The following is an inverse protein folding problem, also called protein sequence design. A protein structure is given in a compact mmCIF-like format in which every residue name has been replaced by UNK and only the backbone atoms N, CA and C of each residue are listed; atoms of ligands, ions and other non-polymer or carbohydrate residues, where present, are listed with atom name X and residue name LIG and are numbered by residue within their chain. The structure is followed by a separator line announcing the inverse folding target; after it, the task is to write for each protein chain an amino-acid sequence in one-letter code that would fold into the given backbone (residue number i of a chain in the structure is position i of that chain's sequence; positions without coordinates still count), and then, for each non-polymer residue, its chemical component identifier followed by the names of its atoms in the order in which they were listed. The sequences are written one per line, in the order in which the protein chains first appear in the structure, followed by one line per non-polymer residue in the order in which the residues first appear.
data_IF_228762640656
#
_entry.id   IF_228762640656
#
_cell.length_a   1.000
_cell.length_b   1.000
_cell.length_c   1.000
_cell.angle_alpha   90.00
_cell.angle_beta   90.00
_cell.angle_gamma   90.00
#
_symmetry.space_group_name_H-M   'P 1'
#
loop_
_entity.id
_entity.type
_entity.pdbx_description
1 polymer ?
#
# COMPACT_ATOMS: atom_id res chain seq x y z
N UNK A 1 39.76 -56.59 -17.88
CA UNK A 1 39.04 -55.21 -18.46
C UNK A 1 37.99 -55.15 -17.66
N UNK A 2 37.91 -54.37 -16.20
CA UNK A 2 36.99 -54.31 -15.61
C UNK A 2 36.06 -52.71 -15.55
N UNK A 3 34.88 -53.44 -16.20
CA UNK A 3 34.07 -51.79 -16.15
C UNK A 3 33.73 -50.52 -15.05
N UNK A 4 34.21 -50.38 -14.12
CA UNK A 4 33.46 -48.96 -13.56
C UNK A 4 32.39 -48.60 -13.97
N UNK A 5 31.21 -49.14 -13.66
CA UNK A 5 29.71 -48.27 -14.07
C UNK A 5 30.17 -47.40 -12.73
N UNK A 6 30.00 -45.88 -12.94
CA UNK A 6 29.87 -44.87 -12.27
C UNK A 6 28.45 -44.28 -11.83
N UNK A 7 27.92 -44.83 -10.47
CA UNK A 7 26.60 -44.28 -10.60
C UNK A 7 26.66 -43.09 -10.03
N UNK A 8 25.91 -42.17 -10.94
CA UNK A 8 25.64 -40.42 -10.28
C UNK A 8 24.59 -41.22 -9.61
N UNK A 9 24.54 -41.26 -8.84
CA UNK A 9 23.22 -40.46 -8.06
C UNK A 9 22.80 -38.69 -7.95
N UNK A 10 22.09 -38.74 -8.84
CA UNK A 10 20.53 -38.01 -9.26
C UNK A 10 20.53 -37.50 -7.14
N UNK A 11 21.16 -36.76 -6.52
CA UNK A 11 20.04 -36.13 -5.63
C UNK A 11 19.29 -35.17 -6.08
N UNK A 12 17.63 -35.83 -5.25
CA UNK A 12 16.92 -34.76 -6.02
C UNK A 12 17.10 -33.61 -4.73
N UNK A 13 17.28 -32.26 -5.92
CA UNK A 13 17.21 -31.23 -5.25
C UNK A 13 15.58 -30.83 -4.69
N UNK A 14 15.47 -30.79 -3.79
CA UNK A 14 14.50 -30.28 -2.65
C UNK A 14 14.07 -29.32 -3.27
N UNK A 15 13.30 -28.85 -3.94
CA UNK A 15 12.72 -27.76 -3.90
C UNK A 15 12.76 -27.20 -2.65
N UNK A 16 12.71 -26.23 -2.26
CA UNK A 16 11.96 -25.20 -1.17
C UNK A 16 11.08 -25.16 -1.12
N UNK A 17 9.84 -26.20 -0.51
CA UNK A 17 8.99 -26.30 -0.71
C UNK A 17 8.37 -25.19 0.20
N UNK A 18 6.73 -24.32 -0.16
CA UNK A 18 6.32 -23.07 0.67
C UNK A 18 5.89 -23.98 2.01
N UNK A 19 6.05 -23.16 2.85
CA UNK A 19 5.96 -23.47 4.48
C UNK A 19 4.22 -23.16 4.57
N UNK A 20 3.50 -24.34 4.85
CA UNK A 20 2.22 -24.69 5.05
C UNK A 20 1.42 -23.68 5.95
N UNK A 21 2.06 -22.88 7.03
CA UNK A 21 2.11 -21.27 7.17
C UNK A 21 1.21 -20.44 6.49
N UNK A 22 1.52 -20.10 5.23
CA UNK A 22 0.97 -19.37 4.10
C UNK A 22 -0.13 -19.68 3.58
N UNK A 23 -0.72 -18.63 3.63
CA UNK A 23 -2.40 -18.62 3.23
C UNK A 23 -2.26 -18.85 1.74
N UNK A 24 -3.27 -20.10 0.93
CA UNK A 24 -3.57 -19.76 -0.45
C UNK A 24 -4.60 -18.63 -0.71
N UNK A 25 -4.94 -18.46 -1.72
CA UNK A 25 -5.80 -17.44 -2.13
C UNK A 25 -6.92 -17.89 -1.44
N UNK A 26 -7.23 -19.13 -1.53
CA UNK A 26 -9.29 -19.78 -0.74
C UNK A 26 -8.90 -19.41 0.30
N UNK A 27 -8.44 -19.85 1.14
CA UNK A 27 -7.86 -19.67 2.53
C UNK A 27 -8.69 -18.04 3.16
N UNK A 28 -7.85 -17.51 2.27
CA UNK A 28 -7.58 -15.62 2.07
C UNK A 28 -9.21 -15.16 2.41
N UNK A 29 -9.59 -15.75 0.87
CA UNK A 29 -11.07 -15.48 0.59
C UNK A 29 -12.11 -15.98 1.49
N UNK A 30 -11.87 -17.42 1.86
CA UNK A 30 -12.76 -17.94 3.03
C UNK A 30 -12.61 -17.10 4.08
N UNK A 31 -11.61 -16.96 4.46
CA UNK A 31 -11.54 -16.07 6.11
C UNK A 31 -12.36 -14.62 5.64
N UNK A 32 -12.26 -13.90 4.83
CA UNK A 32 -12.45 -12.68 4.93
C UNK A 32 -14.31 -12.82 4.09
N UNK A 33 -14.94 -13.62 4.03
CA UNK A 33 -15.95 -13.89 3.63
C UNK A 33 -16.71 -14.38 4.97
N UNK A 34 -16.01 -15.32 5.32
CA UNK A 34 -16.29 -15.53 7.06
C UNK A 34 -16.81 -14.50 8.03
N UNK A 35 -15.76 -13.53 7.79
CA UNK A 35 -15.91 -12.57 8.59
C UNK A 35 -17.07 -11.34 8.48
N UNK A 36 -17.08 -11.08 6.82
CA UNK A 36 -18.41 -10.31 6.32
C UNK A 36 -19.68 -10.91 6.68
N UNK A 37 -19.78 -12.51 6.70
CA UNK A 37 -21.09 -13.30 7.31
C UNK A 37 -21.67 -13.55 8.76
N UNK A 38 -20.45 -12.73 9.41
CA UNK A 38 -20.34 -13.43 10.86
C UNK A 38 -21.51 -12.24 11.28
N UNK A 39 -22.61 -12.28 11.79
CA UNK A 39 -23.93 -11.63 12.32
C UNK A 39 -23.21 -10.64 13.41
N UNK A 40 -22.09 -11.51 14.51
CA UNK A 40 -21.72 -10.74 15.43
C UNK A 40 -21.15 -9.36 15.11
N UNK A 41 -20.09 -9.29 13.65
CA UNK A 41 -19.59 -8.43 12.60
C UNK A 41 -20.25 -7.46 12.05
N UNK A 42 -21.52 -7.62 12.21
CA UNK A 42 -22.56 -6.97 10.89
C UNK A 42 -21.93 -5.34 10.59
N UNK A 43 -22.18 -4.62 12.40
CA UNK A 43 -21.83 -3.14 12.46
C UNK A 43 -20.35 -3.10 12.30
N UNK A 44 -19.33 -4.23 12.63
CA UNK A 44 -17.07 -3.90 12.25
C UNK A 44 -17.03 -4.12 11.11
N UNK A 45 -17.79 -4.84 10.12
CA UNK A 45 -16.80 -5.37 8.81
C UNK A 45 -18.08 -4.76 7.65
N UNK A 46 -17.16 -4.77 6.48
CA UNK A 46 -17.84 -4.68 5.28
C UNK A 46 -16.76 -5.11 3.98
N UNK A 47 -17.51 -5.90 3.12
CA UNK A 47 -16.57 -6.88 2.18
C UNK A 47 -16.61 -6.10 0.97
N UNK A 48 -16.04 -5.21 0.26
CA UNK A 48 -15.78 -5.02 -1.23
C UNK A 48 -14.90 -5.38 -2.00
N UNK A 49 -15.83 -5.63 -3.26
CA UNK A 49 -14.99 -6.64 -4.51
C UNK A 49 -14.38 -5.04 -5.19
N UNK A 50 -13.25 -4.68 -5.33
CA UNK A 50 -12.54 -3.63 -5.72
C UNK A 50 -12.35 -3.48 -7.15
N UNK A 51 -12.28 -4.51 -8.06
CA UNK A 51 -12.29 -4.92 -9.21
C UNK A 51 -11.84 -6.21 -9.29
N UNK A 52 -11.14 -6.55 -10.37
CA UNK A 52 -11.51 -7.98 -11.18
C UNK A 52 -9.59 -7.83 -11.82
N UNK A 53 -8.81 -9.12 -11.21
CA UNK A 53 -7.26 -8.80 -11.92
C UNK A 53 -7.39 -9.45 -13.43
N UNK A 54 -6.81 -8.89 -13.70
CA UNK A 54 -6.73 -8.82 -15.71
C UNK A 54 -6.77 -9.62 -16.83
N UNK A 55 -5.98 -11.39 -16.32
CA UNK A 55 -5.84 -12.30 -17.02
C UNK A 55 -7.15 -13.29 -16.54
N UNK A 56 -7.21 -13.42 -15.77
CA UNK A 56 -8.41 -14.64 -14.80
C UNK A 56 -9.26 -14.05 -14.29
N UNK A 57 -9.71 -12.57 -14.00
CA UNK A 57 -10.58 -12.15 -13.92
C UNK A 57 -11.19 -12.42 -12.28
N UNK A 58 -10.22 -13.05 -11.29
CA UNK A 58 -10.33 -13.05 -9.63
C UNK A 58 -10.66 -11.99 -9.32
N UNK A 59 -11.72 -11.70 -8.28
CA UNK A 59 -12.00 -10.41 -7.95
C UNK A 59 -10.84 -9.90 -6.80
N UNK A 60 -10.79 -8.66 -6.17
CA UNK A 60 -9.72 -7.94 -6.00
C UNK A 60 -10.75 -7.52 -4.86
N UNK A 61 -10.72 -8.10 -3.26
CA UNK A 61 -11.13 -7.79 -2.04
C UNK A 61 -10.40 -7.33 -0.80
N UNK A 62 -11.37 -6.01 -0.87
CA UNK A 62 -11.36 -5.03 0.20
C UNK A 62 -11.67 -5.19 1.11
N UNK A 63 -11.54 -5.24 2.59
CA UNK A 63 -12.22 -5.57 4.01
C UNK A 63 -12.06 -3.98 4.66
N UNK A 64 -13.05 -3.58 4.81
CA UNK A 64 -13.49 -2.23 5.76
C UNK A 64 -13.74 -2.69 7.08
N UNK A 65 -12.75 -2.02 8.26
CA UNK A 65 -13.21 -2.72 9.69
C UNK A 65 -13.20 -1.20 10.05
N UNK A 66 -14.70 -0.49 10.83
CA UNK A 66 -15.00 0.52 11.35
C UNK A 66 -16.17 0.01 12.10
N UNK A 67 -16.43 1.24 13.34
CA UNK A 67 -18.16 0.91 13.75
C UNK A 67 -19.53 1.42 13.07
N UNK A 68 -19.40 1.39 11.92
CA UNK A 68 -20.73 1.54 10.80
C UNK A 68 -20.16 1.09 9.47
N UNK A 69 -19.39 0.01 9.43
CA UNK A 69 -18.80 -0.18 7.76
C UNK A 69 -19.36 -0.44 6.80
N UNK A 70 -20.37 -0.13 6.34
CA UNK A 70 -21.38 -0.28 5.76
C UNK A 70 -21.77 0.91 5.00
N UNK A 71 -21.33 2.05 5.76
CA UNK A 71 -21.33 3.81 5.71
C UNK A 71 -20.07 4.42 5.27
N UNK A 72 -20.39 5.25 4.88
CA UNK A 72 -19.39 6.43 4.85
C UNK A 72 -19.58 7.20 5.82
N UNK A 73 -18.48 7.41 6.66
CA UNK A 73 -18.87 8.78 7.52
C UNK A 73 -17.32 9.71 7.43
N UNK A 74 -17.59 10.76 8.46
CA UNK A 74 -16.66 11.75 8.63
C UNK A 74 -15.24 11.22 9.43
N UNK A 75 -14.48 10.07 8.99
CA UNK A 75 -13.45 9.51 9.72
C UNK A 75 -12.18 9.55 8.69
N UNK A 76 -10.97 9.68 9.76
CA UNK A 76 -9.55 9.80 9.23
C UNK A 76 -9.60 7.97 8.68
N UNK A 77 -9.17 8.67 7.35
CA UNK A 77 -9.04 6.63 6.76
C UNK A 77 -7.50 6.21 6.57
N UNK A 78 -7.47 4.84 7.04
CA UNK A 78 -5.83 4.67 6.66
C UNK A 78 -6.24 2.87 5.57
N UNK A 79 -5.17 3.00 4.90
CA UNK A 79 -5.17 1.83 4.03
C UNK A 79 -4.38 0.49 4.36
N UNK A 80 -4.10 -0.41 4.18
CA UNK A 80 -3.39 -1.10 4.58
C UNK A 80 -3.22 -2.42 3.13
N UNK A 81 -2.20 -2.84 2.38
CA UNK A 81 -1.93 -3.39 1.26
C UNK A 81 -1.11 -4.55 1.29
N UNK A 82 -1.39 -5.80 1.62
CA UNK A 82 -0.27 -6.91 1.44
C UNK A 82 0.20 -6.98 0.02
N UNK A 83 0.85 -7.96 0.01
CA UNK A 83 1.17 -8.81 -1.63
C UNK A 83 0.99 -8.14 -2.45
N UNK A 84 1.41 -7.39 -3.26
CA UNK A 84 1.37 -6.65 -4.75
C UNK A 84 2.47 -7.88 -5.45
N UNK A 85 3.65 -7.81 -5.46
CA UNK A 85 4.21 -8.76 -6.02
C UNK A 85 4.12 -10.17 -5.63
N UNK A 86 4.10 -10.96 -6.70
CA UNK A 86 3.37 -12.57 -6.07
C UNK A 86 4.36 -13.47 -5.26
N UNK A 87 5.76 -13.27 -4.99
CA UNK A 87 6.50 -13.52 -4.32
C UNK A 87 7.10 -13.13 -3.03
N UNK A 88 6.10 -12.28 -2.97
CA UNK A 88 6.39 -11.28 -1.35
C UNK A 88 5.35 -11.48 -0.52
N UNK A 89 4.96 -12.46 -0.29
CA UNK A 89 4.40 -13.19 0.44
C UNK A 89 3.48 -12.98 2.32
N UNK A 90 4.75 -12.49 3.03
CA UNK A 90 5.04 -12.10 4.19
C UNK A 90 3.54 -10.88 4.25
N UNK A 91 3.34 -9.49 3.51
CA UNK A 91 2.82 -8.40 3.72
C UNK A 91 1.52 -8.80 3.82
N UNK A 92 0.96 -10.03 2.90
CA UNK A 92 -0.12 -10.88 3.10
C UNK A 92 -0.94 -11.18 4.74
N UNK A 93 0.24 -11.86 5.23
CA UNK A 93 0.07 -12.85 6.51
C UNK A 93 0.59 -11.63 7.75
N UNK A 94 1.03 -10.44 7.52
CA UNK A 94 0.74 -9.47 8.25
C UNK A 94 -0.59 -8.33 8.40
N UNK A 95 -0.80 -8.68 7.19
CA UNK A 95 -2.70 -7.60 7.20
C UNK A 95 -3.31 -8.70 7.54
N UNK A 96 -3.77 -9.77 7.65
CA UNK A 96 -4.44 -10.39 7.89
C UNK A 96 -4.36 -10.76 9.49
N UNK A 97 -3.49 -10.67 9.96
CA UNK A 97 -2.85 -10.75 11.67
C UNK A 97 -3.52 -9.92 12.34
N UNK A 98 -3.38 -8.25 11.54
CA UNK A 98 -3.76 -7.40 12.42
C UNK A 98 -5.26 -6.88 12.04
N UNK A 99 -5.47 -7.56 11.30
CA UNK A 99 -7.43 -7.85 10.73
C UNK A 99 -7.79 -8.65 12.14
N UNK A 100 -7.13 -9.34 12.42
CA UNK A 100 -7.69 -10.64 13.85
C UNK A 100 -7.14 -9.68 15.06
N UNK A 101 -6.12 -9.13 15.16
CA UNK A 101 -6.03 -8.09 16.57
C UNK A 101 -7.13 -7.41 16.70
N UNK A 102 -7.54 -6.58 15.71
CA UNK A 102 -8.76 -5.56 15.49
C UNK A 102 -10.11 -6.46 15.72
N UNK A 103 -10.30 -7.34 15.41
CA UNK A 103 -11.78 -7.95 15.63
C UNK A 103 -11.92 -8.58 16.72
N UNK A 104 -10.88 -9.65 17.28
CA UNK A 104 -10.46 -10.26 18.23
C UNK A 104 -9.40 -10.07 18.86
N UNK A 105 -9.37 -9.10 19.70
CA UNK A 105 -8.02 -8.65 20.29
C UNK A 105 -8.03 -9.39 21.41
N UNK A 106 -6.62 -9.72 21.99
CA UNK A 106 -6.80 -10.10 23.15
C UNK A 106 -6.87 -8.71 24.36
N UNK A 107 -7.02 -9.01 25.60
CA UNK A 107 -7.34 -8.58 27.01
C UNK A 107 -6.21 -7.51 27.26
N UNK A 108 -5.12 -7.48 26.67
CA UNK A 108 -4.11 -6.32 27.16
C UNK A 108 -4.17 -5.41 25.74
N UNK A 109 -4.67 -5.74 24.69
CA UNK A 109 -4.71 -4.38 23.75
C UNK A 109 -6.27 -4.08 23.45
N UNK A 110 -7.03 -4.87 23.80
CA UNK A 110 -8.71 -4.59 23.48
C UNK A 110 -9.33 -3.46 23.66
N UNK A 111 -8.61 -2.65 24.50
CA UNK A 111 -9.16 -1.15 24.61
C UNK A 111 -8.65 -0.20 23.67
N UNK A 112 -7.41 -0.46 23.35
CA UNK A 112 -7.16 0.08 21.92
C UNK A 112 -7.53 -0.36 20.72
N UNK A 113 -7.63 -1.27 20.57
CA UNK A 113 -8.63 -1.77 19.23
C UNK A 113 -9.66 -1.32 19.03
N UNK A 114 -10.18 -1.21 20.31
CA UNK A 114 -12.04 -0.90 20.58
C UNK A 114 -11.76 0.43 19.97
N UNK A 115 -10.93 1.65 20.43
CA UNK A 115 -10.92 3.05 20.26
C UNK A 115 -10.35 2.89 18.71
N UNK A 116 -9.57 2.24 18.33
CA UNK A 116 -9.16 2.59 16.44
C UNK A 116 -10.30 2.06 15.70
N UNK A 117 -11.02 1.31 15.89
CA UNK A 117 -12.04 0.65 14.97
C UNK A 117 -13.25 1.91 14.98
N UNK A 118 -13.57 2.60 16.37
CA UNK A 118 -14.64 3.70 17.07
C UNK A 118 -14.45 4.59 16.12
N UNK A 119 -12.95 4.96 15.92
CA UNK A 119 -12.29 6.29 15.74
C UNK A 119 -12.28 6.67 14.04
N UNK A 120 -12.23 5.41 13.22
CA UNK A 120 -11.07 5.01 12.28
C UNK A 120 -11.43 4.18 11.08
N UNK A 121 -12.06 4.64 9.77
CA UNK A 121 -12.21 3.82 8.43
C UNK A 121 -11.03 3.21 7.92
N UNK A 122 -10.56 1.64 8.63
CA UNK A 122 -9.68 0.67 8.40
C UNK A 122 -10.10 0.05 6.81
N UNK A 123 -8.84 0.08 5.94
CA UNK A 123 -9.21 -0.30 4.82
C UNK A 123 -7.84 -1.55 4.84
N UNK A 124 -8.02 -2.83 4.41
CA UNK A 124 -7.70 -3.48 4.63
C UNK A 124 -7.84 -4.46 2.78
N UNK A 125 -6.30 -4.75 2.26
CA UNK A 125 -6.40 -5.96 0.71
C UNK A 125 -5.20 -6.46 1.31
N UNK A 126 -5.42 -8.10 1.85
CA UNK A 126 -5.12 -9.09 1.86
C UNK A 126 -3.84 -9.09 0.71
N UNK A 127 -4.89 -9.44 -0.32
CA UNK A 127 -3.38 -9.76 -1.70
C UNK A 127 -4.26 -8.54 -2.86
N UNK A 128 -2.93 -8.14 -3.21
CA UNK A 128 -3.28 -7.58 -4.69
C UNK A 128 -3.09 -7.65 -5.68
N UNK A 129 -2.39 -9.08 -5.74
CA UNK A 129 -2.03 -9.70 -6.94
C UNK A 129 -2.60 -11.10 -6.73
N UNK A 130 -3.64 -11.63 -6.85
CA UNK A 130 -4.68 -12.79 -6.48
C UNK A 130 -3.73 -13.98 -7.58
N UNK A 131 -3.67 -13.76 -8.75
CA UNK A 131 -3.25 -14.59 -9.92
C UNK A 131 -1.78 -14.82 -9.39
N UNK A 132 -0.77 -13.84 -8.83
CA UNK A 132 0.52 -14.01 -8.80
C UNK A 132 0.56 -14.81 -7.66
N UNK A 133 -0.14 -14.98 -6.67
CA UNK A 133 -0.19 -15.62 -5.39
C UNK A 133 -0.19 -17.33 -5.38
N UNK A 134 -1.60 -17.43 -6.46
CA UNK A 134 -1.56 -18.78 -6.97
C UNK A 134 -0.14 -19.55 -7.53
N UNK A 135 0.60 -18.82 -8.35
CA UNK A 135 2.08 -19.17 -9.04
C UNK A 135 2.42 -19.27 -7.65
N UNK A 136 2.58 -18.76 -7.07
CA UNK A 136 3.63 -18.79 -5.71
C UNK A 136 2.95 -20.04 -5.02
N UNK A 137 2.06 -20.10 -4.46
CA UNK A 137 0.95 -21.15 -3.47
C UNK A 137 0.94 -22.28 -4.03
N UNK A 138 0.68 -22.76 -5.37
CA UNK A 138 0.86 -23.77 -5.90
C UNK A 138 2.47 -24.44 -6.33
N UNK A 139 3.29 -23.56 -6.13
CA UNK A 139 4.74 -23.79 -6.03
C UNK A 139 5.31 -24.16 -7.89
N UNK A 140 4.43 -23.50 -8.73
CA UNK A 140 5.17 -23.17 -10.22
C UNK A 140 6.27 -22.70 -10.12
N UNK A 141 5.89 -20.91 -9.31
CA UNK A 141 7.82 -20.53 -9.69
C UNK A 141 7.49 -19.22 -8.20
N UNK A 142 8.80 -20.01 -6.77
CA UNK A 142 8.36 -19.49 -5.86
C UNK A 142 9.22 -18.04 -5.76
N UNK A 143 9.74 -17.94 -6.91
CA UNK A 143 10.38 -16.15 -7.02
C UNK A 143 9.57 -15.06 -8.18
N UNK A 144 8.48 -15.71 -8.80
CA UNK A 144 7.32 -15.47 -9.52
C UNK A 144 7.33 -13.95 -8.91
N UNK A 145 7.36 -12.42 -9.89
CA UNK A 145 6.92 -11.61 -9.29
C UNK A 145 5.60 -10.77 -9.45
N UNK A 146 5.43 -10.95 -11.08
CA UNK A 146 4.35 -9.94 -11.59
C UNK A 146 3.04 -10.53 -11.77
N UNK A 147 1.91 -10.00 -12.20
CA UNK A 147 0.61 -10.30 -12.70
C UNK A 147 1.03 -12.00 -13.64
N UNK A 148 -0.02 -12.41 -14.08
CA UNK A 148 -0.30 -13.24 -15.00
C UNK A 148 -0.65 -13.03 -16.23
N UNK A 149 -0.89 -11.64 -16.82
CA UNK A 149 -1.07 -10.83 -17.89
C UNK A 149 -0.27 -11.61 -19.28
N UNK A 150 -1.26 -12.19 -20.38
CA UNK A 150 -0.78 -12.60 -21.52
C UNK A 150 -0.45 -11.93 -22.22
N UNK A 151 0.58 -11.83 -23.13
CA UNK A 151 1.11 -10.66 -24.00
C UNK A 151 1.18 -11.66 -25.55
N UNK A 152 0.01 -12.86 -25.55
CA UNK A 152 0.22 -13.81 -26.88
C UNK A 152 -0.01 -12.74 -28.30
N UNK A 153 0.47 -13.20 -29.01
CA UNK A 153 1.13 -14.43 -29.84
C UNK A 153 1.99 -14.72 -29.54
N UNK A 154 3.41 -14.03 -28.70
CA UNK A 154 4.28 -14.52 -28.69
C UNK A 154 5.12 -15.06 -27.76
N UNK A 155 4.31 -15.62 -26.66
CA UNK A 155 4.43 -16.36 -26.00
C UNK A 155 4.73 -17.49 -26.14
N UNK A 156 5.28 -18.49 -25.27
CA UNK A 156 5.29 -20.20 -25.44
C UNK A 156 4.18 -21.12 -25.84
N UNK A 157 3.34 -20.20 -25.19
CA UNK A 157 1.51 -20.97 -25.66
C UNK A 157 0.74 -19.73 -26.34
N UNK A 158 0.64 -19.67 -27.46
CA UNK A 158 -0.35 -18.52 -28.37
C UNK A 158 -1.50 -18.48 -28.15
N UNK A 159 -1.77 -19.17 -26.81
CA UNK A 159 -3.28 -19.11 -26.49
C UNK A 159 -4.34 -18.61 -25.02
N UNK A 160 -3.46 -17.74 -24.85
CA UNK A 160 -4.62 -16.67 -23.71
C UNK A 160 -3.91 -17.66 -22.39
N UNK A 161 -3.24 -18.62 -22.20
CA UNK A 161 -2.79 -19.39 -21.15
C UNK A 161 -1.61 -18.90 -20.55
N UNK A 162 -1.21 -18.24 -19.28
CA UNK A 162 -0.03 -18.48 -18.42
C UNK A 162 0.64 -19.47 -18.82
N UNK A 163 1.94 -19.10 -19.27
CA UNK A 163 2.87 -20.48 -19.29
C UNK A 163 4.40 -20.26 -18.63
N UNK A 164 4.54 -20.78 -17.71
CA UNK A 164 6.23 -20.26 -17.16
C UNK A 164 7.15 -21.74 -17.37
N UNK A 165 8.26 -20.66 -18.04
CA UNK A 165 9.26 -21.28 -18.38
C UNK A 165 10.22 -21.74 -17.30
N UNK A 166 10.59 -22.67 -16.45
CA UNK A 166 11.41 -22.89 -15.25
C UNK A 166 12.86 -22.78 -15.68
N UNK A 167 13.33 -22.55 -17.31
CA UNK A 167 14.26 -22.40 -18.08
C UNK A 167 15.07 -21.22 -17.56
N UNK A 168 14.14 -19.89 -17.53
CA UNK A 168 14.59 -18.49 -17.38
C UNK A 168 14.29 -17.94 -15.92
N UNK A 169 13.79 -18.81 -15.27
CA UNK A 169 13.08 -18.59 -13.91
C UNK A 169 12.04 -17.51 -13.87
N UNK A 170 11.70 -16.69 -14.75
CA UNK A 170 10.49 -16.06 -15.19
C UNK A 170 9.64 -15.99 -16.20
N UNK A 171 8.59 -15.93 -16.41
CA UNK A 171 7.69 -15.94 -17.20
C UNK A 171 7.76 -14.73 -18.51
N UNK A 172 7.89 -14.44 -19.63
CA UNK A 172 7.65 -13.61 -20.47
C UNK A 172 5.97 -12.54 -20.09
N UNK A 173 5.49 -12.96 -19.82
CA UNK A 173 4.62 -12.71 -19.35
C UNK A 173 3.70 -11.98 -18.31
N UNK A 174 3.09 -11.25 -17.78
CA UNK A 174 2.53 -10.65 -16.74
C UNK A 174 3.48 -9.31 -16.65
N UNK A 175 2.97 -8.52 -15.94
CA UNK A 175 3.74 -6.70 -15.43
C UNK A 175 3.62 -6.94 -14.01
N UNK A 176 5.00 -5.92 -13.92
CA UNK A 176 5.23 -5.28 -12.54
C UNK A 176 4.31 -4.38 -11.83
N UNK A 177 3.40 -4.85 -11.22
CA UNK A 177 2.14 -4.05 -10.48
C UNK A 177 2.80 -2.78 -10.23
N UNK A 178 3.83 -2.78 -9.25
CA UNK A 178 4.51 -1.63 -8.68
C UNK A 178 5.53 -0.75 -9.87
N UNK A 179 5.21 -0.89 -11.46
CA UNK A 179 5.24 0.21 -11.95
C UNK A 179 4.17 0.37 -13.04
N UNK A 180 3.31 0.24 -12.81
CA UNK A 180 1.80 0.15 -13.65
C UNK A 180 1.01 1.51 -12.84
N UNK A 181 1.52 2.05 -12.20
CA UNK A 181 0.90 3.60 -11.69
C UNK A 181 1.21 4.34 -12.37
N UNK A 182 0.25 5.42 -12.65
CA UNK A 182 0.98 6.59 -14.04
C UNK A 182 1.80 7.96 -13.23
N UNK A 183 2.10 7.20 -12.07
CA UNK A 183 3.05 8.75 -11.69
C UNK A 183 4.35 8.61 -12.25
N UNK A 184 4.97 9.25 -13.25
CA UNK A 184 6.46 8.72 -13.90
C UNK A 184 6.73 7.29 -14.55
N UNK A 185 5.46 6.91 -14.84
CA UNK A 185 5.16 5.63 -15.39
C UNK A 185 6.21 5.61 -16.77
N UNK A 186 6.23 6.73 -17.62
CA UNK A 186 7.28 6.74 -19.10
C UNK A 186 8.44 6.32 -18.96
N UNK A 187 9.36 6.45 -17.47
CA UNK A 187 10.10 6.56 -17.35
C UNK A 187 10.77 4.44 -16.33
N UNK A 188 9.56 3.96 -16.54
CA UNK A 188 9.58 2.45 -16.00
C UNK A 188 10.43 1.39 -17.19
N UNK A 189 10.61 0.50 -16.97
CA UNK A 189 10.95 -0.79 -18.25
C UNK A 189 9.92 -1.04 -18.98
N UNK A 190 10.97 -1.14 -20.07
CA UNK A 190 9.57 -1.32 -21.48
C UNK A 190 10.21 -2.93 -21.79
N UNK A 191 10.99 -3.81 -21.27
CA UNK A 191 11.57 -5.00 -21.68
C UNK A 191 10.26 -5.95 -21.23
N UNK A 192 10.01 -7.02 -22.10
CA UNK A 192 8.70 -8.26 -21.71
C UNK A 192 9.87 -9.39 -22.00
N UNK A 193 11.26 -9.69 -22.77
CA UNK A 193 12.12 -10.80 -23.01
C UNK A 193 12.92 -10.32 -22.76
N UNK A 194 13.89 -11.60 -21.66
CA UNK A 194 15.12 -11.49 -21.40
C UNK A 194 15.97 -11.27 -22.78
N UNK A 195 16.44 -10.31 -23.05
CA UNK A 195 17.56 -9.99 -24.49
C UNK A 195 19.31 -10.51 -23.60
N UNK A 196 19.57 -10.85 -24.56
CA UNK A 196 21.56 -11.52 -24.15
C UNK A 196 22.19 -10.22 -24.09
N UNK A 197 21.82 -9.21 -24.06
CA UNK A 197 22.56 -7.84 -23.93
C UNK A 197 22.25 -7.11 -22.83
N UNK A 198 20.88 -8.09 -22.34
CA UNK A 198 20.40 -6.77 -20.82
C UNK A 198 20.84 -7.49 -19.86
N UNK A 199 20.38 -6.84 -18.12
CA UNK A 199 20.85 -7.24 -17.29
C UNK A 199 19.53 -8.53 -17.11
N UNK A 200 19.34 -9.87 -16.84
CA UNK A 200 19.04 -10.81 -16.82
C UNK A 200 17.35 -10.95 -15.87
N UNK A 201 17.20 -9.55 -15.71
CA UNK A 201 15.96 -9.23 -14.36
C UNK A 201 15.21 -8.24 -14.97
N UNK A 202 15.53 -7.20 -15.93
CA UNK A 202 14.65 -6.45 -16.51
C UNK A 202 13.73 -6.51 -16.47
N UNK A 203 12.35 -7.82 -17.25
CA UNK A 203 11.83 -7.82 -17.76
C UNK A 203 10.51 -8.43 -16.38
N UNK A 204 11.51 -8.76 -15.21
CA UNK A 204 10.67 -8.58 -14.03
C UNK A 204 10.08 -7.44 -13.31
N UNK A 205 10.78 -6.18 -14.34
CA UNK A 205 10.27 -4.79 -14.25
C UNK A 205 9.05 -4.05 -14.74
N UNK A 206 8.71 -5.34 -15.92
CA UNK A 206 7.59 -4.57 -16.91
C UNK A 206 6.64 -3.82 -16.72
N UNK A 207 6.46 -2.50 -16.84
CA UNK A 207 5.56 -1.62 -16.47
C UNK A 207 3.91 -1.70 -17.31
N UNK A 208 4.02 -2.78 -18.27
CA UNK A 208 2.77 -2.68 -19.05
C UNK A 208 2.39 -1.74 -19.90
N UNK A 209 1.45 -2.23 -20.98
CA UNK A 209 1.46 -1.24 -21.96
C UNK A 209 0.85 0.12 -21.73
N UNK A 210 0.75 0.55 -20.94
CA UNK A 210 0.26 2.11 -20.73
C UNK A 210 0.20 1.96 -19.03
N UNK A 211 -0.19 3.26 -18.91
CA UNK A 211 -0.29 3.00 -17.03
C UNK A 211 -1.79 2.74 -16.74
N UNK A 212 -1.67 1.76 -15.79
CA UNK A 212 -3.43 0.99 -15.44
C UNK A 212 -3.75 0.11 -16.29
N UNK A 213 -3.22 -0.18 -16.61
CA UNK A 213 -3.31 -1.26 -17.92
C UNK A 213 -3.73 -2.76 -17.00
N UNK A 214 -3.32 -2.43 -15.92
CA UNK A 214 -3.41 -3.76 -14.67
C UNK A 214 -5.10 -4.15 -13.98
N UNK A 215 -5.80 -4.64 -14.12
CA UNK A 215 -7.54 -4.40 -13.43
C UNK A 215 -6.56 -4.18 -12.03
N UNK A 216 -5.83 -4.82 -11.42
CA UNK A 216 -5.10 -4.61 -9.91
C UNK A 216 -4.77 -3.78 -10.15
N UNK A 217 -4.02 -2.80 -10.21
CA UNK A 217 -3.41 -1.37 -10.08
C UNK A 217 -4.82 -0.43 -10.71
N UNK A 218 -5.53 -1.11 -11.31
CA UNK A 218 -6.95 0.50 -11.54
C UNK A 218 -7.58 -0.20 -10.11
N UNK A 219 -7.99 -1.15 -9.40
CA UNK A 219 -8.87 -1.14 -8.35
C UNK A 219 -8.44 -0.55 -7.51
N UNK A 220 -6.85 -0.80 -7.01
CA UNK A 220 -6.14 0.36 -5.94
C UNK A 220 -6.59 1.88 -6.42
N UNK A 221 -6.27 2.40 -7.57
CA UNK A 221 -6.40 3.65 -7.88
C UNK A 221 -7.64 3.73 -7.95
N UNK A 222 -8.74 3.11 -8.04
CA UNK A 222 -10.47 3.37 -8.30
C UNK A 222 -10.64 3.97 -6.90
N UNK A 223 -10.49 2.84 -5.96
CA UNK A 223 -10.37 2.76 -4.03
C UNK A 223 -9.61 4.14 -3.69
N UNK A 224 -8.38 4.06 -4.12
CA UNK A 224 -7.61 5.52 -3.74
C UNK A 224 -8.30 7.19 -3.95
N UNK A 225 -8.96 6.97 -5.33
CA UNK A 225 -9.66 8.19 -5.66
C UNK A 225 -11.08 8.41 -4.83
N UNK A 226 -11.19 7.03 -4.56
CA UNK A 226 -13.21 7.38 -4.09
C UNK A 226 -12.58 7.69 -2.31
N UNK A 227 -11.57 7.29 -2.22
CA UNK A 227 -11.22 7.53 -0.58
C UNK A 227 -10.15 8.52 -0.23
N UNK A 228 -10.64 9.95 0.89
CA UNK A 228 -9.28 10.24 1.14
C UNK A 228 -8.36 9.94 2.42
N UNK A 229 -7.81 8.44 1.87
CA UNK A 229 -7.05 8.13 2.67
C UNK A 229 -5.39 9.42 3.53
N UNK A 230 -5.54 9.04 5.01
CA UNK A 230 -4.94 9.83 5.04
C UNK A 230 -3.06 9.37 5.11
N UNK A 231 -3.15 7.67 5.70
CA UNK A 231 -1.94 7.23 5.46
C UNK A 231 -2.59 5.63 4.79
N UNK A 232 -0.97 5.09 4.60
CA UNK A 232 -1.44 3.87 3.83
C UNK A 232 0.11 3.00 4.43
N UNK A 233 0.33 1.80 4.63
CA UNK A 233 1.60 1.16 4.09
C UNK A 233 0.94 0.19 2.77
N UNK A 234 1.85 0.06 2.08
CA UNK A 234 2.04 -1.40 1.34
C UNK A 234 3.09 -1.97 1.35
N UNK A 235 2.70 -3.18 1.79
CA UNK A 235 4.05 -4.26 2.25
C UNK A 235 4.54 -4.81 1.38
N UNK A 236 5.53 -5.16 0.91
CA UNK A 236 7.09 -5.47 -0.01
C UNK A 236 7.70 -7.10 1.06
N UNK A 237 8.65 -7.50 0.17
CA UNK A 237 9.86 -7.69 0.74
C UNK A 237 11.00 -7.87 -0.65
N UNK A 238 12.10 -8.07 -0.25
CA UNK A 238 13.72 -7.43 -1.22
C UNK A 238 14.66 -9.26 -1.30
N UNK A 239 14.45 -9.59 -2.62
CA UNK A 239 15.42 -10.49 -2.95
C UNK A 239 16.72 -9.90 -2.50
N UNK A 240 16.80 -8.26 -2.72
CA UNK A 240 18.14 -7.87 -2.60
C UNK A 240 18.34 -7.65 -0.92
N UNK A 241 19.43 -8.18 -0.03
CA UNK A 241 19.32 -7.72 1.56
C UNK A 241 19.82 -6.28 1.48
N UNK A 242 20.08 -5.25 0.22
CA UNK A 242 20.46 -4.35 0.48
C UNK A 242 19.04 -3.04 0.45
N UNK A 243 17.58 -3.59 0.19
CA UNK A 243 16.66 -3.44 0.57
C UNK A 243 15.82 -4.21 1.18
N UNK A 244 15.83 -4.56 1.92
CA UNK A 244 14.94 -5.66 3.29
C UNK A 244 15.67 -4.70 4.21
N UNK A 245 14.49 -5.04 5.10
CA UNK A 245 14.16 -4.33 6.31
C UNK A 245 14.34 -2.82 6.36
N UNK A 246 13.68 -1.99 5.58
CA UNK A 246 13.75 -0.51 4.94
C UNK A 246 12.65 -0.17 4.76
N UNK A 247 11.76 0.84 4.90
CA UNK A 247 10.97 1.84 5.16
C UNK A 247 11.46 3.40 3.82
N UNK A 248 10.19 2.86 2.64
CA UNK A 248 10.44 4.02 1.77
C UNK A 248 9.20 4.83 2.05
N UNK A 249 9.71 6.09 1.99
CA UNK A 249 9.28 7.26 2.02
C UNK A 249 8.47 7.83 0.86
N UNK A 250 7.86 8.69 0.14
CA UNK A 250 7.67 9.21 -1.50
C UNK A 250 9.22 10.18 -1.65
N UNK A 251 9.26 10.59 -2.86
CA UNK A 251 10.41 10.52 -3.70
C UNK A 251 11.39 11.57 -3.08
N UNK A 252 12.50 11.59 -2.94
CA UNK A 252 13.59 12.56 -3.50
C UNK A 252 14.72 11.64 -4.70
N UNK A 253 14.68 12.42 -5.16
CA UNK A 253 15.13 12.03 -6.59
C UNK A 253 16.68 13.36 -6.99
N UNK A 254 17.69 12.65 -6.99
CA UNK A 254 19.10 13.58 -6.83
C UNK A 254 19.03 14.52 -8.16
N UNK A 255 18.53 14.37 -9.02
CA UNK A 255 19.01 15.43 -10.00
C UNK A 255 17.47 16.09 -10.01
N UNK A 256 15.90 16.02 -9.56
CA UNK A 256 14.81 16.85 -10.35
C UNK A 256 14.40 17.63 -8.64
N UNK A 257 13.63 16.75 -7.67
CA UNK A 257 13.25 17.65 -6.54
C UNK A 257 13.07 16.61 -5.21
N UNK A 258 12.65 16.95 -4.25
CA UNK A 258 12.01 16.34 -3.11
C UNK A 258 10.93 16.10 -3.51
N UNK A 259 10.01 15.27 -2.64
CA UNK A 259 8.19 15.46 -2.19
C UNK A 259 8.43 17.26 -1.32
N UNK A 260 6.91 17.64 -1.56
CA UNK A 260 6.67 18.86 -0.86
C UNK A 260 7.37 18.58 0.72
N UNK A 261 6.23 17.48 0.94
CA UNK A 261 5.78 17.22 2.57
C UNK A 261 6.79 16.10 3.18
N UNK A 262 8.29 16.23 2.48
CA UNK A 262 9.48 14.89 2.57
C UNK A 262 10.06 15.23 4.21
N UNK A 263 9.73 16.09 4.89
CA UNK A 263 10.20 16.30 5.91
C UNK A 263 9.15 15.73 7.12
N UNK A 264 8.24 15.94 7.12
CA UNK A 264 6.98 15.08 7.95
C UNK A 264 7.11 13.98 7.34
N UNK A 265 6.89 13.17 6.45
CA UNK A 265 6.94 11.97 6.06
C UNK A 265 8.31 11.01 6.77
N UNK A 266 9.31 11.56 6.45
CA UNK A 266 10.76 11.17 6.64
C UNK A 266 10.73 11.05 8.06
N UNK A 267 9.78 11.90 8.81
CA UNK A 267 9.64 12.39 10.72
C UNK A 267 8.87 10.80 10.99
N UNK A 268 7.73 10.75 10.29
CA UNK A 268 7.01 9.90 10.91
C UNK A 268 7.63 8.41 10.56
N UNK A 269 8.10 8.10 9.46
CA UNK A 269 8.53 7.29 8.98
C UNK A 269 10.10 6.88 10.03
N UNK A 270 10.84 7.53 10.09
CA UNK A 270 11.79 7.35 11.15
C UNK A 270 11.33 7.10 12.79
N UNK A 271 10.44 7.52 12.99
CA UNK A 271 9.36 6.95 14.65
C UNK A 271 9.19 5.32 14.00
N UNK A 272 8.44 5.48 13.24
CA UNK A 272 7.95 3.43 13.22
C UNK A 272 8.69 2.64 12.86
N UNK A 273 9.92 3.15 11.63
CA UNK A 273 11.12 2.16 11.51
C UNK A 273 12.15 1.68 12.63
N UNK A 274 12.02 3.08 13.60
CA UNK A 274 12.99 2.97 14.58
C UNK A 274 12.30 1.57 15.74
N UNK A 275 10.56 1.55 15.77
CA UNK A 275 9.95 0.36 16.59
C UNK A 275 10.02 -1.02 15.85
N UNK A 276 10.35 -1.26 14.89
CA UNK A 276 10.65 -2.41 14.11
C UNK A 276 12.17 -2.85 14.14
N UNK A 277 11.91 -4.01 14.73
CA UNK A 277 13.32 -4.84 15.21
C UNK A 277 13.67 -5.55 13.83
N UNK A 278 15.32 -5.53 13.09
CA UNK A 278 15.64 -6.48 12.36
C UNK A 278 15.77 -7.59 13.13
N UNK A 279 15.68 -8.89 11.94
CA UNK A 279 15.17 -10.15 12.02
C UNK A 279 16.55 -10.55 13.21
N UNK A 280 17.62 -10.37 12.91
CA UNK A 280 18.91 -10.13 13.45
C UNK A 280 18.91 -10.07 15.58
N UNK A 281 17.30 -8.81 15.45
CA UNK A 281 17.88 -8.53 16.32
C UNK A 281 18.62 -7.49 17.32
N UNK A 282 19.66 -6.96 15.72
CA UNK A 282 20.98 -6.11 16.72
C UNK A 282 20.60 -4.41 16.00
N UNK A 283 19.21 -4.52 15.28
CA UNK A 283 19.23 -2.74 14.62
C UNK A 283 17.41 -2.86 14.98
N UNK A 284 17.00 -1.18 14.45
CA UNK A 284 15.70 -1.12 13.69
C UNK A 284 15.81 -1.37 12.12
N UNK A 285 14.38 -1.06 11.97
CA UNK A 285 14.45 -0.96 9.97
C UNK A 285 15.20 0.61 10.08
N UNK A 286 15.65 1.37 8.78
CA UNK A 286 15.66 2.07 8.27
C UNK A 286 14.74 3.10 7.27
N UNK A 287 14.57 4.03 7.66
CA UNK A 287 13.18 5.34 6.35
C UNK A 287 14.38 5.17 5.89
N UNK A 288 13.82 5.43 4.49
CA UNK A 288 14.74 5.62 3.17
C UNK A 288 14.21 6.51 2.37
N UNK A 289 14.62 7.16 0.86
CA UNK A 289 13.70 7.72 0.28
C UNK A 289 13.70 6.80 -0.99
N UNK A 290 11.99 6.88 -1.80
CA UNK A 290 12.43 6.59 -2.89
C UNK A 290 12.80 7.36 -3.95
N UNK A 291 14.41 6.45 -4.81
CA UNK A 291 14.99 7.42 -5.67
C UNK A 291 14.99 6.90 -6.92
N UNK A 292 13.99 6.11 -7.27
CA UNK A 292 13.54 5.94 -8.78
C UNK A 292 12.42 6.86 -8.76
N UNK A 293 12.09 6.81 -10.46
CA UNK A 293 11.28 7.23 -11.07
C UNK A 293 10.33 6.38 -11.85
N UNK A 294 9.79 5.18 -11.77
CA UNK A 294 9.27 4.62 -12.50
C UNK A 294 7.66 3.82 -12.68
N UNK A 295 6.80 4.92 -11.92
CA UNK A 295 5.50 4.27 -11.83
C UNK A 295 4.98 3.62 -10.51
N UNK A 296 5.59 4.01 -9.30
CA UNK A 296 5.25 3.21 -7.99
C UNK A 296 4.31 3.50 -7.36
N UNK A 297 3.51 2.86 -6.40
CA UNK A 297 2.38 2.89 -6.20
C UNK A 297 2.48 3.75 -5.27
N UNK A 298 3.40 3.44 -3.96
CA UNK A 298 3.33 4.99 -3.20
C UNK A 298 3.84 6.51 -3.79
N UNK A 299 4.59 6.63 -4.60
CA UNK A 299 4.88 7.63 -5.07
C UNK A 299 3.58 8.39 -6.03
N UNK A 300 2.56 7.39 -6.60
CA UNK A 300 1.01 8.08 -6.95
C UNK A 300 0.19 8.32 -6.09
N UNK A 301 0.02 7.29 -4.86
CA UNK A 301 -0.58 7.96 -4.17
C UNK A 301 -0.23 9.01 -3.78
N UNK A 302 0.81 9.83 -2.58
CA UNK A 302 0.69 11.02 -2.19
C UNK A 302 0.72 12.09 -3.50
N UNK A 303 1.29 11.51 -4.62
CA UNK A 303 1.22 12.74 -5.66
C UNK A 303 -0.53 13.19 -5.90
N UNK A 304 -1.18 12.11 -6.35
CA UNK A 304 -2.29 11.93 -6.85
C UNK A 304 -3.75 12.46 -5.78
N UNK A 305 -3.51 11.91 -4.47
CA UNK A 305 -4.20 11.81 -3.18
C UNK A 305 -4.05 12.82 -1.89
N UNK A 306 -2.71 12.81 -1.86
CA UNK A 306 -2.22 13.58 -0.53
C UNK A 306 -1.93 12.19 0.27
N UNK A 307 -2.54 10.85 0.30
CA UNK A 307 -2.35 9.71 1.31
C UNK A 307 -0.93 9.90 1.29
N UNK A 308 -0.10 9.99 2.31
CA UNK A 308 1.24 9.51 2.75
C UNK A 308 1.29 7.62 2.71
N UNK A 309 1.75 7.67 1.82
CA UNK A 309 1.89 5.86 1.94
C UNK A 309 3.47 5.51 2.04
N UNK A 310 3.57 4.60 2.59
CA UNK A 310 5.27 3.86 3.01
C UNK A 310 5.09 2.88 2.34
N UNK A 311 5.90 2.35 1.61
CA UNK A 311 6.81 1.00 1.07
C UNK A 311 7.63 -0.02 2.21
N UNK A 312 6.34 -0.74 2.99
CA UNK A 312 7.63 -1.08 4.11
C UNK A 312 8.20 -2.74 3.26
N UNK A 313 9.54 -2.96 3.10
CA UNK A 313 10.11 -4.20 2.53
C UNK A 313 10.68 -4.69 4.17
N UNK A 314 9.34 -5.55 3.93
CA UNK A 314 9.53 -6.61 5.61
C UNK A 314 10.24 -8.05 5.33
N UNK A 315 10.81 -8.37 6.36
CA UNK A 315 11.78 -9.27 6.29
C UNK A 315 13.07 -9.39 5.60
N UNK A 316 13.81 -10.20 5.61
CA UNK A 316 15.29 -10.26 4.61
C UNK A 316 15.11 -10.65 3.53
N UNK A 317 16.21 -11.04 2.96
CA UNK A 317 16.39 -11.38 1.50
C UNK A 317 15.70 -13.13 1.59
N UNK A 318 14.81 -13.41 1.84
CA UNK A 318 14.50 -14.62 2.61
C UNK A 318 13.21 -14.54 2.56
N UNK A 319 12.27 -14.40 1.43
CA UNK A 319 11.20 -13.86 1.25
C UNK A 319 9.73 -14.85 1.59
N UNK A 320 10.37 -16.36 1.76
CA UNK A 320 9.36 -17.17 1.67
C UNK A 320 9.86 -17.81 3.32
N UNK A 321 10.32 -17.16 4.47
CA UNK A 321 10.61 -18.10 5.22
C UNK A 321 10.08 -18.77 5.90
N UNK A 322 10.32 -19.99 6.90
CA UNK A 322 9.60 -20.68 7.45
C UNK A 322 8.47 -20.43 8.73
N UNK A 323 7.93 -21.08 8.95
CA UNK A 323 6.62 -20.44 10.00
C UNK A 323 7.24 -19.54 11.19
N UNK A 324 8.66 -20.23 12.09
CA UNK A 324 9.18 -18.92 13.02
C UNK A 324 9.10 -17.91 12.91
N UNK A 325 9.49 -17.71 11.67
CA UNK A 325 10.49 -16.18 10.75
C UNK A 325 8.94 -15.30 10.70
N UNK A 326 7.87 -16.41 9.78
CA UNK A 326 6.74 -15.79 9.51
C UNK A 326 6.27 -15.43 10.73
N UNK A 327 6.00 -15.63 12.16
CA UNK A 327 5.46 -15.27 13.23
C UNK A 327 6.31 -13.93 13.58
N UNK A 328 7.19 -14.28 13.95
CA UNK A 328 8.28 -12.94 14.37
C UNK A 328 8.04 -11.87 13.23
N UNK A 329 8.17 -12.35 11.82
CA UNK A 329 7.98 -10.92 11.10
C UNK A 329 6.93 -9.71 11.07
N UNK A 330 5.57 -11.16 11.70
CA UNK A 330 3.97 -10.03 12.13
C UNK A 330 4.34 -9.57 12.84
N UNK A 331 4.77 -9.90 13.84
CA UNK A 331 5.06 -9.47 15.87
C UNK A 331 5.66 -7.99 15.47
N UNK A 332 6.75 -8.02 15.03
CA UNK A 332 7.60 -7.42 14.66
C UNK A 332 7.07 -5.85 13.79
N UNK A 333 6.28 -6.03 12.86
CA UNK A 333 5.95 -5.30 12.27
C UNK A 333 4.21 -5.02 12.04
N UNK A 334 3.51 -5.34 13.21
CA UNK A 334 2.39 -4.60 13.54
C UNK A 334 2.04 -3.26 13.94
N UNK A 335 3.31 -3.52 14.96
CA UNK A 335 3.42 -1.82 15.71
C UNK A 335 3.37 -0.31 14.67
N UNK A 336 4.04 -0.95 13.40
CA UNK A 336 3.72 0.14 12.72
C UNK A 336 2.42 0.64 12.46
N UNK A 337 1.80 -0.43 11.96
CA UNK A 337 0.08 0.03 11.11
C UNK A 337 -0.61 0.60 12.37
N UNK A 338 -0.07 0.44 13.82
CA UNK A 338 -0.38 0.72 14.91
C UNK A 338 -0.56 1.86 15.23
N UNK A 339 0.95 2.55 15.03
CA UNK A 339 1.57 4.09 14.73
C UNK A 339 0.69 4.73 14.20
N UNK A 340 0.46 4.40 12.78
CA UNK A 340 -0.14 5.38 11.65
C UNK A 340 -1.65 5.07 11.95
N UNK A 341 -2.50 4.34 12.68
CA UNK A 341 -3.64 4.59 13.33
C UNK A 341 -3.96 5.59 14.31
N UNK A 342 -2.65 5.38 14.98
CA UNK A 342 -3.08 6.62 16.32
C UNK A 342 -2.33 7.79 16.05
N UNK A 343 -1.87 7.99 14.84
CA UNK A 343 -1.10 8.99 14.47
C UNK A 343 -2.24 9.95 13.73
N UNK A 344 -3.38 9.07 13.38
CA UNK A 344 -4.48 9.50 11.62
C UNK A 344 -5.24 10.12 12.80
N UNK A 345 -5.70 9.31 14.25
CA UNK A 345 -6.63 9.75 14.91
C UNK A 345 -6.22 11.20 15.83
N UNK A 346 -4.61 11.48 15.94
CA UNK A 346 -4.41 12.47 16.80
C UNK A 346 -3.11 12.27 18.11
N UNK A 347 -3.39 10.66 18.47
CA UNK A 347 -3.33 10.08 19.72
C UNK A 347 -1.81 10.39 19.98
N UNK A 348 -0.46 10.66 19.41
CA UNK A 348 0.77 11.11 19.76
C UNK A 348 0.51 12.42 20.29
N UNK A 349 1.73 13.11 21.09
CA UNK A 349 1.73 14.28 21.49
C UNK A 349 2.30 14.92 20.19
N UNK A 350 3.42 14.44 19.21
CA UNK A 350 3.87 14.70 18.04
C UNK A 350 2.95 14.88 16.82
N UNK A 351 2.03 14.60 17.10
CA UNK A 351 0.73 14.23 15.99
C UNK A 351 0.35 15.46 15.03
N UNK A 352 1.04 16.41 15.08
CA UNK A 352 0.50 17.77 14.19
C UNK A 352 -0.42 17.43 12.34
N UNK A 353 -1.38 17.91 13.22
CA UNK A 353 -2.44 18.11 11.51
C UNK A 353 -3.29 19.03 11.87
N UNK A 354 -3.54 19.58 10.71
CA UNK A 354 -4.73 20.44 10.87
C UNK A 354 -5.76 20.04 9.89
N UNK A 355 -7.18 19.89 10.63
CA UNK A 355 -8.11 19.94 9.42
C UNK A 355 -9.17 20.73 10.05
N UNK A 356 -10.86 20.27 9.04
CA UNK A 356 -11.83 21.40 9.20
C UNK A 356 -12.67 20.80 8.08
N UNK A 357 -13.53 21.41 8.30
CA UNK A 357 -14.59 21.77 7.55
C UNK A 357 -14.85 22.85 6.53
N UNK A 358 -14.68 23.07 5.44
CA UNK A 358 -15.24 24.21 4.13
C UNK A 358 -16.95 23.93 4.06
N UNK A 359 -17.52 25.20 4.21
CA UNK A 359 -19.19 25.19 4.50
C UNK A 359 -19.61 26.33 3.77
N UNK A 360 -20.59 26.43 2.89
CA UNK A 360 -21.21 27.53 2.37
C UNK A 360 -21.99 28.50 3.71
N UNK A 361 -21.35 29.38 3.84
CA UNK A 361 -21.93 30.26 4.98
C UNK A 361 -23.03 30.73 5.06
N UNK A 362 -23.69 30.69 3.47
CA UNK A 362 -25.67 30.96 3.47
C UNK A 362 -26.24 30.26 3.60
N UNK A 363 -25.91 28.61 3.46
CA UNK A 363 -26.82 27.53 3.48
C UNK A 363 -26.49 26.52 4.74
N UNK A 364 -25.19 26.54 5.08
CA UNK A 364 -23.87 26.17 6.29
C UNK A 364 -24.53 24.77 5.45
N UNK A 365 -23.83 24.01 4.33
CA UNK A 365 -23.71 22.90 3.78
C UNK A 365 -22.48 22.90 3.58
N UNK A 366 -22.01 21.50 3.63
CA UNK A 366 -20.47 21.74 3.58
C UNK A 366 -20.34 21.48 1.78
N UNK A 367 -19.28 22.24 1.64
CA UNK A 367 -18.11 22.05 0.27
C UNK A 367 -17.56 20.86 -0.47
N UNK A 368 -18.20 20.05 -1.22
CA UNK A 368 -16.92 19.01 -1.68
C UNK A 368 -16.27 19.69 -2.63
N UNK A 369 -14.63 19.33 -3.05
CA UNK A 369 -14.39 19.40 -4.13
C UNK A 369 -13.30 20.99 -3.61
N UNK A 370 -13.88 21.38 -2.45
CA UNK A 370 -12.84 22.84 -2.51
C UNK A 370 -11.35 22.61 -2.36
N UNK A 371 -10.30 23.40 -3.22
CA UNK A 371 -9.05 23.02 -3.16
C UNK A 371 -8.51 23.39 -1.69
N UNK A 372 -7.85 22.63 -0.87
CA UNK A 372 -7.36 23.46 0.53
C UNK A 372 -5.75 23.43 -0.11
N UNK A 373 -4.98 24.44 -0.44
CA UNK A 373 -3.33 24.51 -0.27
C UNK A 373 -2.99 25.03 0.39
N UNK A 374 -1.97 24.46 1.06
CA UNK A 374 -0.36 25.08 1.99
C UNK A 374 0.22 25.53 1.52
N UNK A 375 0.60 26.94 1.19
CA UNK A 375 1.72 27.49 0.66
C UNK A 375 3.22 27.09 0.28
N UNK A 376 3.53 26.61 1.80
CA UNK A 376 4.55 26.16 2.13
C UNK A 376 5.21 24.80 1.52
N UNK A 377 4.30 24.09 1.25
CA UNK A 377 4.24 22.36 0.82
C UNK A 377 3.58 22.16 -0.40
N UNK A 378 3.43 23.33 -1.36
CA UNK A 378 3.13 23.43 -2.72
C UNK A 378 4.02 22.83 -3.73
N UNK A 379 3.62 22.01 -4.49
CA UNK A 379 4.45 21.65 -5.98
C UNK A 379 4.06 21.43 -7.22
N UNK A 380 4.56 21.61 -8.02
CA UNK A 380 3.79 21.93 -9.82
C UNK A 380 3.72 20.21 -9.97
N UNK A 381 4.07 19.42 -9.39
CA UNK A 381 4.00 18.02 -9.53
C UNK A 381 2.86 17.09 -8.67
N UNK A 382 1.75 17.74 -8.07
CA UNK A 382 1.08 17.18 -7.06
C UNK A 382 0.06 17.60 -7.65
N UNK A 383 -1.18 17.00 -7.64
CA UNK A 383 -2.44 17.20 -7.84
C UNK A 383 -3.13 18.21 -6.54
N UNK A 384 -4.03 19.03 -6.79
CA UNK A 384 -4.54 19.66 -5.81
C UNK A 384 -5.17 18.81 -4.43
N UNK A 385 -5.07 19.10 -3.24
CA UNK A 385 -5.87 18.59 -2.46
C UNK A 385 -7.47 19.34 -1.91
N UNK A 386 -8.29 18.73 -2.15
CA UNK A 386 -9.46 18.75 -2.21
C UNK A 386 -10.00 18.35 -0.91
N UNK A 387 -11.36 18.93 -0.33
CA UNK A 387 -12.27 17.93 0.62
C UNK A 387 -13.46 17.07 -0.15
N UNK A 388 -13.46 16.52 0.98
CA UNK A 388 -13.86 15.18 0.90
C UNK A 388 -15.71 15.96 0.56
N UNK A 389 -16.56 14.62 0.66
CA UNK A 389 -18.21 14.64 0.45
C UNK A 389 -18.71 15.73 1.50
N UNK A 390 -18.04 15.39 3.04
CA UNK A 390 -18.29 16.27 4.24
C UNK A 390 -17.75 17.52 3.90
N UNK A 391 -17.29 17.92 3.23
CA UNK A 391 -16.51 19.50 3.24
C UNK A 391 -14.83 19.25 3.81
N UNK A 392 -14.75 17.67 4.39
CA UNK A 392 -13.42 18.13 5.38
C UNK A 392 -12.45 17.53 4.58
N UNK A 393 -11.49 18.31 4.71
CA UNK A 393 -9.92 18.25 4.78
C UNK A 393 -8.89 17.64 5.91
N UNK A 394 -7.91 16.80 5.58
CA UNK A 394 -6.59 16.74 7.17
C UNK A 394 -5.56 17.31 6.09
N UNK A 395 -4.90 18.31 6.87
CA UNK A 395 -3.40 18.37 6.74
C UNK A 395 -2.48 17.71 7.62
N UNK A 396 -1.80 16.52 7.41
CA UNK A 396 -0.46 16.07 8.26
C UNK A 396 0.72 17.61 8.03
N UNK A 397 1.13 17.92 9.14
CA UNK A 397 2.63 18.98 8.87
C UNK A 397 3.31 18.63 10.31
N UNK A 398 3.95 18.88 10.07
CA UNK A 398 4.73 19.63 11.42
C UNK A 398 4.74 21.03 11.98
N UNK A 399 5.08 20.84 13.24
CA UNK A 399 4.57 21.86 13.60
C UNK A 399 5.26 23.37 13.54
N UNK A 400 4.22 24.30 13.03
CA UNK A 400 4.56 25.22 12.62
C UNK A 400 3.45 26.22 12.43
N UNK A 401 3.55 27.27 11.54
CA UNK A 401 2.43 28.44 10.84
C UNK A 401 2.48 28.31 9.67
N UNK A 402 1.30 27.64 8.82
CA UNK A 402 1.20 27.74 7.31
C UNK A 402 0.25 28.65 7.05
N UNK A 403 0.22 29.17 6.40
CA UNK A 403 -0.43 29.38 5.02
C UNK A 403 -1.14 28.76 4.17
N UNK A 404 -2.44 29.13 4.75
CA UNK A 404 -3.76 28.28 3.87
C UNK A 404 -4.54 28.81 2.80
N UNK A 405 -4.80 28.22 1.67
CA UNK A 405 -5.76 29.11 1.08
C UNK A 405 -6.97 27.90 0.43
N UNK A 406 -8.12 28.64 0.57
CA UNK A 406 -9.08 27.68 -0.22
C UNK A 406 -10.13 28.59 -1.00
N UNK A 407 -10.06 27.21 -1.79
CA UNK A 407 -10.71 27.84 -3.10
C UNK A 407 -12.07 27.03 -3.56
N UNK A 408 -13.01 27.57 -4.21
CA UNK A 408 -14.47 27.02 -4.61
C UNK A 408 -14.62 27.24 -6.00
N UNK A 409 -15.11 26.50 -6.97
CA UNK A 409 -15.94 27.32 -7.78
C UNK A 409 -17.69 28.52 -7.42
N UNK A 410 -17.33 29.50 -7.55
CA UNK A 410 -18.45 30.25 -7.21
C UNK A 410 -18.33 31.29 -5.88
N UNK A 411 -17.16 30.78 -5.26
CA UNK A 411 -16.66 31.61 -4.47
C UNK A 411 -15.82 32.25 -4.09
N UNK A 412 -14.86 33.31 -3.32
CA UNK A 412 -14.12 34.24 -2.92
C UNK A 412 -12.97 33.15 -2.68
N UNK A 413 -11.76 33.35 -3.03
CA UNK A 413 -11.07 32.71 -2.51
C UNK A 413 -10.42 33.10 -0.71
N UNK A 414 -10.03 32.29 -0.07
CA UNK A 414 -9.66 32.66 1.76
C UNK A 414 -8.18 32.34 2.13
N UNK A 415 -7.77 33.31 2.51
CA UNK A 415 -6.38 33.35 2.45
C UNK A 415 -6.63 33.00 4.32
N UNK A 416 -5.82 32.41 5.43
CA UNK A 416 -5.75 31.90 6.82
C UNK A 416 -4.52 31.29 6.95
N UNK A 417 -3.43 32.03 8.12
CA UNK A 417 -2.41 31.41 8.84
C UNK A 417 -3.15 30.83 9.92
N UNK A 418 -2.86 29.63 10.18
CA UNK A 418 -2.62 28.37 10.94
C UNK A 418 -1.70 27.83 11.82
N UNK A 419 -1.75 27.64 12.73
CA UNK A 419 -0.83 26.87 13.85
C UNK A 419 -1.22 25.47 13.95
N UNK A 420 -0.10 24.67 13.33
CA UNK A 420 0.17 23.36 13.60
C UNK A 420 1.04 23.57 14.61
N UNK A 421 0.77 22.40 16.18
CA UNK A 421 1.16 22.74 17.13
C UNK A 421 1.04 21.08 17.85
N UNK A 422 1.84 20.78 18.83
CA UNK A 422 1.86 19.30 19.41
C UNK A 422 0.87 18.65 20.42
N UNK A 423 -0.49 19.38 19.92
CA UNK A 423 -2.04 19.48 21.07
C UNK A 423 -2.56 18.04 20.67
N UNK A 424 -2.07 17.79 18.79
CA UNK A 424 -2.60 16.85 18.01
C UNK A 424 -3.58 17.66 17.19
N UNK A 425 -4.75 17.22 16.89
CA UNK A 425 -5.53 18.01 15.96
C UNK A 425 -5.86 19.17 15.77
N UNK A 426 -5.93 20.05 15.12
CA UNK A 426 -6.11 21.36 15.33
C UNK A 426 -7.34 21.87 14.32
N UNK A 427 -8.67 21.87 14.50
CA UNK A 427 -10.07 22.22 13.83
C UNK A 427 -10.50 23.50 13.51
N UNK A 428 -10.08 23.29 12.01
CA UNK A 428 -11.03 24.76 11.54
C UNK A 428 -11.99 24.66 10.94
N UNK A 429 -13.12 25.65 10.81
CA UNK A 429 -14.15 25.71 10.24
C UNK A 429 -14.09 26.80 9.45
N UNK A 430 -14.39 26.86 8.14
CA UNK A 430 -13.70 27.76 6.90
C UNK A 430 -15.41 27.90 5.76
N UNK A 431 -15.69 29.35 5.47
CA UNK A 431 -16.93 29.50 5.29
C UNK A 431 -16.78 30.49 4.34
N UNK A 432 -16.24 30.12 3.02
CA UNK A 432 -16.00 31.13 2.19
C UNK A 432 -17.49 31.77 1.36
N UNK A 433 -17.21 33.22 1.14
CA UNK A 433 -18.37 33.94 1.02
C UNK A 433 -18.35 33.53 -0.42
N UNK A 434 -19.41 33.16 -1.20
CA UNK A 434 -19.95 33.60 -2.33
C UNK A 434 -19.74 34.86 -3.33
N UNK A 435 -19.45 34.94 -5.01
CA UNK A 435 -19.16 35.58 -5.49
C UNK A 435 -20.62 35.98 -5.80
N UNK A 436 -20.82 37.46 -6.33
CA UNK A 436 -21.84 38.19 -6.21
C UNK A 436 -22.22 37.68 -8.28
#
# INVERSE_FOLDING_TARGET
MRYFLLFIALLPVTGQNLDSRYHSLSEVYEYMYALDQNPELDNWVHLDTLGYSTQEGIPILGMRISDNADQKEDEPRVLFVGQVHAEEILGLEIVIDMMDDLLFPDASIHTHMSILKEYLDIWFIPTANPEGLNVVHDELDLSYRKNKTDFSPEGPVPNGIFDYDPSIGNDIDGVDLNRNFGFNWVFGDTFREPDNSDYASHYDYYKGEQPFSEGEAVAIRDLALENDFVFSIVWHSSRSGNLSEKVFTSWKWEEVKESPDLGIMKSIADHFSGSIETEDGTSTYLSVFSGSRNGKLHDWFYRETGCIQYLVECGTSNLQPDSALIENTILRNKPAMVYLMDRAIGYYADAAQITGIVYDVQTGLPIEGSTVEVLEHTGGVLKPRTTNEFGRYRRILDVGTYNFVFSAEGYLDQEISLVANNSGICLLYTSPSPRD
#
